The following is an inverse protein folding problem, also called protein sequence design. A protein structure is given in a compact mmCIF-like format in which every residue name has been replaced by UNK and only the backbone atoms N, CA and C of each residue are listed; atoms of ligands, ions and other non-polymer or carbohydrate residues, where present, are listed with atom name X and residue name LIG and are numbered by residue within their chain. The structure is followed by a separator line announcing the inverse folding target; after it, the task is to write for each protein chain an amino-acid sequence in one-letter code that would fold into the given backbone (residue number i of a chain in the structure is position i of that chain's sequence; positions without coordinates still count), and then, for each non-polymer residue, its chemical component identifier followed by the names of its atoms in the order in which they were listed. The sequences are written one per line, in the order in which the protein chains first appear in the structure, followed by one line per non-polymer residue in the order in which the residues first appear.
data_IF_341631810905
#
_entry.id   IF_341631810905
#
_cell.length_a   1.000
_cell.length_b   1.000
_cell.length_c   1.000
_cell.angle_alpha   90.00
_cell.angle_beta   90.00
_cell.angle_gamma   90.00
#
_symmetry.space_group_name_H-M   'P 1'
#
loop_
_entity.id
_entity.type
_entity.pdbx_description
1 polymer ?
#
# COMPACT_ATOMS: atom_id res chain seq x y z
N UNK A 1 -6.79 -9.44 -4.98
CA UNK A 1 -6.89 -11.21 -4.88
C UNK A 1 -5.43 -11.64 -4.75
N UNK A 2 -4.71 -11.51 -5.83
CA UNK A 2 -3.71 -12.31 -5.46
C UNK A 2 -2.82 -11.90 -4.37
N UNK A 3 -2.89 -10.57 -4.21
CA UNK A 3 -1.63 -10.95 -3.32
C UNK A 3 -2.10 -10.92 -1.50
N UNK A 4 -3.24 -11.32 -1.84
CA UNK A 4 -3.86 -11.64 -0.13
C UNK A 4 -3.93 -12.75 -0.13
N UNK A 5 -3.63 -13.85 -0.96
CA UNK A 5 -2.93 -15.19 -0.97
C UNK A 5 -1.73 -15.42 -0.46
N UNK A 6 -0.93 -14.40 -1.23
CA UNK A 6 0.31 -14.43 -0.98
C UNK A 6 0.88 -13.86 0.72
N UNK A 7 0.30 -12.90 1.19
CA UNK A 7 0.20 -12.63 2.24
C UNK A 7 -0.65 -13.77 3.77
N UNK A 8 -1.66 -13.74 3.16
CA UNK A 8 -2.10 -14.95 3.99
C UNK A 8 -1.85 -15.72 3.68
N UNK A 9 -1.57 -16.68 2.49
CA UNK A 9 -1.07 -18.26 2.83
C UNK A 9 0.69 -18.31 3.31
N UNK A 10 1.14 -16.95 3.58
CA UNK A 10 2.55 -17.15 4.18
C UNK A 10 3.06 -18.18 5.13
N UNK A 11 1.76 -18.49 6.38
CA UNK A 11 2.13 -19.13 7.40
C UNK A 11 1.73 -20.75 7.06
N UNK A 12 1.76 -20.80 5.61
CA UNK A 12 1.15 -22.22 5.32
C UNK A 12 -0.23 -23.12 5.65
N UNK A 13 -0.87 -22.00 6.79
CA UNK A 13 -1.78 -22.84 7.60
C UNK A 13 -2.66 -21.50 7.94
N UNK A 14 -4.06 -22.48 8.30
CA UNK A 14 -5.36 -21.28 8.39
C UNK A 14 -5.18 -20.81 10.18
N UNK A 15 -4.27 -19.66 10.76
CA UNK A 15 -3.79 -19.44 12.00
C UNK A 15 -4.50 -18.10 11.98
N UNK A 16 -4.20 -17.19 13.20
CA UNK A 16 -4.92 -15.94 13.74
C UNK A 16 -4.00 -15.24 13.15
N UNK A 17 -2.21 -15.51 12.51
CA UNK A 17 -1.34 -14.83 12.10
C UNK A 17 -2.38 -14.60 10.57
N UNK A 18 -2.41 -15.49 9.57
CA UNK A 18 -3.08 -15.99 8.26
C UNK A 18 -4.08 -14.47 8.66
N UNK A 19 -5.15 -14.90 9.43
CA UNK A 19 -6.33 -13.48 9.73
C UNK A 19 -5.87 -12.41 9.41
N UNK A 20 -4.75 -11.86 10.33
CA UNK A 20 -4.08 -10.53 10.44
C UNK A 20 -3.47 -10.47 9.60
N UNK A 21 -3.00 -11.27 8.55
CA UNK A 21 -2.34 -10.79 7.05
C UNK A 21 -2.89 -10.30 6.09
N UNK A 22 -4.25 -10.69 6.36
CA UNK A 22 -5.65 -10.79 5.19
C UNK A 22 -6.24 -9.48 5.89
N UNK A 23 -6.52 -9.32 7.01
CA UNK A 23 -6.81 -8.13 7.47
C UNK A 23 -5.61 -6.69 7.00
N UNK A 24 -4.62 -7.09 6.96
CA UNK A 24 -3.48 -5.53 6.98
C UNK A 24 -3.09 -5.43 6.28
N UNK A 25 -3.28 -6.45 4.89
CA UNK A 25 -2.88 -6.37 3.65
C UNK A 25 -4.27 -5.13 2.79
N UNK A 26 -5.26 -5.37 3.42
CA UNK A 26 -6.58 -4.70 3.01
C UNK A 26 -6.90 -3.70 3.42
N UNK A 27 -6.20 -3.14 4.30
CA UNK A 27 -6.36 -2.13 5.18
C UNK A 27 -4.89 -0.87 4.84
N UNK A 28 -4.27 -1.46 4.72
CA UNK A 28 -3.11 -0.93 4.27
C UNK A 28 -3.42 -0.50 2.63
N UNK A 29 -3.48 -1.27 1.97
CA UNK A 29 -3.99 -1.74 0.36
C UNK A 29 -4.84 0.07 0.32
N UNK A 30 -6.37 -0.56 1.04
CA UNK A 30 -7.30 0.90 0.81
C UNK A 30 -6.50 2.20 1.11
N UNK A 31 -5.58 2.46 2.48
CA UNK A 31 -4.79 3.51 3.27
C UNK A 31 -3.92 4.04 1.53
N UNK A 32 -3.44 3.43 1.30
CA UNK A 32 -2.56 3.73 -0.05
C UNK A 32 -3.41 4.15 -0.92
N UNK A 33 -3.89 3.47 -1.62
CA UNK A 33 -5.26 3.69 -2.51
C UNK A 33 -5.88 5.34 -2.31
N UNK A 34 -6.17 5.30 -0.64
CA UNK A 34 -7.09 6.85 -0.71
C UNK A 34 -6.10 7.98 -0.98
N UNK A 35 -5.14 7.65 0.12
CA UNK A 35 -3.93 8.82 0.30
C UNK A 35 -3.48 9.39 -1.28
N UNK A 36 -2.80 8.21 -1.96
CA UNK A 36 -2.78 8.80 -3.68
C UNK A 36 -3.44 9.54 -4.34
N UNK A 37 -4.94 9.12 -4.46
CA UNK A 37 -6.23 9.36 -4.52
C UNK A 37 -6.27 10.89 -4.15
N UNK A 38 -6.41 11.27 -3.20
CA UNK A 38 -6.59 12.39 -2.19
C UNK A 38 -5.10 13.29 -2.74
N UNK A 39 -3.85 12.86 -2.89
CA UNK A 39 -2.97 14.07 -3.62
C UNK A 39 -2.82 13.97 -5.23
N UNK A 40 -3.43 13.12 -5.64
CA UNK A 40 -3.61 13.25 -7.00
C UNK A 40 -4.84 14.30 -7.45
N UNK A 41 -6.06 14.79 -6.29
CA UNK A 41 -6.77 15.65 -6.59
C UNK A 41 -6.41 17.20 -6.29
N UNK A 42 -5.79 17.29 -4.82
CA UNK A 42 -5.07 17.92 -4.47
C UNK A 42 -3.83 18.67 -5.34
N UNK A 43 -3.15 18.03 -6.16
CA UNK A 43 -2.08 18.64 -6.58
C UNK A 43 -2.36 18.05 -8.42
N UNK A 44 -3.10 17.30 -8.98
CA UNK A 44 -3.36 17.37 -10.16
C UNK A 44 -4.94 17.02 -10.37
N UNK A 45 -5.18 16.94 -11.96
CA UNK A 45 -6.57 16.38 -12.29
C UNK A 45 -6.77 15.29 -12.86
N UNK A 46 -6.03 14.35 -12.48
CA UNK A 46 -6.03 12.48 -12.49
C UNK A 46 -6.28 12.08 -11.41
N UNK A 47 -6.58 10.35 -11.71
CA UNK A 47 -7.18 9.37 -10.83
C UNK A 47 -5.97 8.54 -11.56
N UNK A 48 -5.00 8.01 -10.32
CA UNK A 48 -4.04 7.13 -10.69
C UNK A 48 -4.36 5.87 -9.34
N UNK A 49 -4.37 4.80 -10.20
CA UNK A 49 -4.62 3.24 -9.39
C UNK A 49 -3.43 2.90 -8.66
N UNK A 50 -1.98 3.33 -9.04
CA UNK A 50 -0.92 2.87 -8.79
C UNK A 50 -0.70 2.63 -7.55
N UNK A 51 -1.07 3.99 -6.00
CA UNK A 51 -1.69 3.27 -4.72
C UNK A 51 -2.40 2.37 -4.36
N UNK A 52 -2.46 1.96 -4.96
CA UNK A 52 -2.89 -0.05 -4.51
C UNK A 52 -1.69 -0.99 -4.77
N UNK A 53 -0.62 -0.49 -5.74
CA UNK A 53 0.07 -1.56 -5.74
C UNK A 53 1.27 -0.95 -4.95
N UNK A 54 1.68 0.10 -4.78
CA UNK A 54 2.83 0.83 -2.97
C UNK A 54 2.09 -0.05 -1.79
N UNK A 55 0.63 0.24 -1.98
CA UNK A 55 0.38 -0.46 -0.46
C UNK A 55 0.34 -1.92 -0.26
N UNK A 56 0.33 -2.72 -1.57
CA UNK A 56 0.63 -4.23 -1.43
C UNK A 56 1.66 -4.44 -0.73
N UNK A 57 2.83 -3.94 -1.82
CA UNK A 57 4.02 -4.05 -1.61
C UNK A 57 4.61 -3.27 -0.25
N UNK A 58 4.30 -2.43 0.17
CA UNK A 58 4.74 -1.72 1.81
C UNK A 58 4.17 -2.77 2.82
N UNK A 59 3.02 -3.39 2.91
CA UNK A 59 2.62 -4.15 3.68
C UNK A 59 3.15 -5.79 3.64
N UNK A 60 3.53 -5.96 2.73
CA UNK A 60 3.86 -7.80 2.28
C UNK A 60 4.91 -8.56 3.15
N UNK A 61 6.07 -7.25 4.00
CA UNK A 61 6.92 -8.05 5.35
C UNK A 61 6.57 -7.78 6.84
N UNK A 62 5.15 -7.04 6.53
CA UNK A 62 4.82 -6.74 7.98
C UNK A 62 3.27 -7.32 8.25
N UNK A 63 2.57 -8.04 7.05
CA UNK A 63 1.34 -8.45 7.20
C UNK A 63 0.38 -8.85 8.50
N UNK A 64 1.55 -10.40 9.02
CA UNK A 64 1.23 -11.25 9.97
C UNK A 64 1.37 -10.33 11.20
N UNK A 65 2.26 -9.17 11.48
CA UNK A 65 2.97 -9.35 12.29
C UNK A 65 2.76 -7.66 13.07
N UNK A 66 2.00 -6.77 12.36
CA UNK A 66 1.59 -5.46 12.79
C UNK A 66 0.40 -5.14 13.10
N UNK A 67 -0.21 -4.12 13.83
CA UNK A 67 -1.50 -4.42 14.53
C UNK A 67 -1.75 -3.13 13.38
N UNK A 68 -3.23 -3.02 13.13
CA UNK A 68 -3.91 -2.42 12.19
C UNK A 68 -3.69 -1.00 12.02
N UNK A 69 -3.60 -0.29 13.16
CA UNK A 69 -3.32 1.15 13.09
C UNK A 69 -1.93 0.99 12.84
N UNK A 70 -1.24 0.10 12.49
CA UNK A 70 0.14 0.91 11.77
C UNK A 70 0.16 0.25 10.21
N UNK A 71 -0.45 -0.56 10.01
CA UNK A 71 -1.05 -0.96 8.81
C UNK A 71 -1.29 0.63 7.99
N UNK A 72 -2.36 1.00 8.64
CA UNK A 72 -2.51 2.49 8.46
C UNK A 72 -1.63 3.45 7.97
N UNK A 73 -0.90 3.50 9.00
CA UNK A 73 -0.06 4.86 8.75
C UNK A 73 0.95 4.12 7.66
N UNK A 74 1.56 2.76 7.70
CA UNK A 74 1.83 1.98 6.45
C UNK A 74 1.32 2.50 5.16
N UNK A 75 -0.12 2.50 4.86
CA UNK A 75 -0.95 2.86 4.10
C UNK A 75 -0.97 4.50 3.30
N UNK A 76 -0.53 5.04 4.36
CA UNK A 76 -0.44 6.58 4.10
C UNK A 76 0.58 6.78 3.78
N UNK A 77 1.72 6.44 4.50
CA UNK A 77 2.97 6.68 4.05
C UNK A 77 3.55 6.50 2.80
N UNK A 78 2.85 4.78 1.90
CA UNK A 78 3.22 4.35 1.00
C UNK A 78 2.83 4.79 -0.25
N UNK A 79 1.55 5.86 0.27
CA UNK A 79 0.87 6.32 -0.68
C UNK A 79 1.44 7.49 -1.49
N UNK A 80 1.78 8.21 0.34
CA UNK A 80 2.31 9.73 -0.30
C UNK A 80 3.94 10.02 -0.18
N UNK A 81 4.81 8.95 -0.56
CA UNK A 81 6.33 8.70 -1.08
C UNK A 81 6.32 8.67 -2.14
N UNK A 82 5.81 7.42 -2.84
CA UNK A 82 6.39 6.43 -4.06
C UNK A 82 5.28 7.73 -4.80
N UNK A 83 4.09 8.47 -4.29
CA UNK A 83 3.32 9.54 -5.73
C UNK A 83 4.37 10.86 -5.58
N UNK A 84 4.71 11.19 -4.53
CA UNK A 84 5.73 12.35 -4.70
C UNK A 84 7.12 12.16 -5.73
N UNK A 85 7.76 10.75 -5.33
CA UNK A 85 8.77 10.22 -6.38
C UNK A 85 8.46 10.67 -8.04
N UNK A 86 7.13 9.93 -8.17
CA UNK A 86 6.61 9.36 -9.26
C UNK A 86 5.74 10.65 -10.40
N UNK A 87 5.28 11.71 -9.02
CA UNK A 87 4.99 12.90 -10.06
C UNK A 87 5.60 13.98 -9.78
N UNK A 88 6.65 14.13 -8.75
CA UNK A 88 7.13 15.57 -8.92
C UNK A 88 8.57 15.54 -9.29
N UNK A 89 9.68 14.28 -8.35
CA UNK A 89 10.48 13.94 -9.24
C UNK A 89 10.98 13.12 -10.84
N UNK A 90 10.08 12.30 -10.51
CA UNK A 90 10.39 11.80 -11.96
C UNK A 90 10.90 12.91 -13.10
N UNK A 91 10.26 14.04 -13.00
CA UNK A 91 10.48 15.58 -14.20
C UNK A 91 11.66 15.95 -13.99
N UNK A 92 12.18 15.82 -13.15
CA UNK A 92 13.74 16.64 -12.63
C UNK A 92 14.78 15.58 -13.03
N UNK A 93 14.74 14.53 -12.93
CA UNK A 93 15.53 13.07 -13.29
C UNK A 93 15.30 12.82 -14.37
N UNK A 94 16.24 12.95 -15.87
CA UNK A 94 15.99 12.27 -17.23
C UNK A 94 16.29 10.52 -16.86
N UNK A 95 16.49 10.23 -16.19
CA UNK A 95 16.46 8.46 -15.95
C UNK A 95 15.41 7.97 -15.85
N UNK A 96 14.76 8.55 -15.40
CA UNK A 96 13.09 8.24 -14.70
C UNK A 96 12.26 8.76 -16.16
#
# INVERSE_FOLDING_TARGET
MGWTGFNGGDPYAATIDASLAFLNTHVCMAMSLLTWLFLDILFFSHWATQGVITGLVCITPAAGVVQGWAAMIMGMMCGSIPWYTMMVLHKEIRVL
#
